data_IF_136108664185
#
_entry.id   IF_136108664185
#
_cell.length_a   1.000
_cell.length_b   1.000
_cell.length_c   1.000
_cell.angle_alpha   90.00
_cell.angle_beta   90.00
_cell.angle_gamma   90.00
#
_symmetry.space_group_name_H-M   'P 1'
#
loop_
_entity.id
_entity.type
_entity.pdbx_description
1 polymer ?
#
# COMPACT_ATOMS: atom_id res chain seq x y z
N UNK A 1 1.04 8.05 15.82
CA UNK A 1 -0.65 7.37 16.82
C UNK A 1 -1.87 7.52 16.61
N UNK A 2 -1.74 8.82 16.33
CA UNK A 2 -3.66 9.47 16.32
C UNK A 2 -4.48 8.70 15.53
N UNK A 3 -3.89 7.82 14.25
CA UNK A 3 -4.66 7.22 13.52
C UNK A 3 -4.90 5.47 14.05
N UNK A 4 -4.02 5.04 14.13
CA UNK A 4 -4.15 3.87 15.37
C UNK A 4 -5.17 4.11 16.72
N UNK A 5 -4.63 5.26 17.36
CA UNK A 5 -5.62 5.41 18.82
C UNK A 5 -6.64 5.64 18.16
N UNK A 6 -7.59 6.35 17.26
CA UNK A 6 -8.50 6.59 16.30
C UNK A 6 -9.08 5.17 15.86
N UNK A 7 -8.59 4.88 15.55
CA UNK A 7 -8.68 3.11 14.97
C UNK A 7 -9.35 2.17 16.13
N UNK A 8 -8.60 2.21 16.95
CA UNK A 8 -8.83 1.68 18.41
C UNK A 8 -9.97 1.89 19.15
N UNK A 9 -10.32 3.09 19.40
CA UNK A 9 -11.36 3.66 19.89
C UNK A 9 -12.74 3.29 19.07
N UNK A 10 -12.43 3.05 17.75
CA UNK A 10 -13.74 2.71 16.88
C UNK A 10 -14.16 1.09 17.13
N UNK A 11 -13.14 0.40 16.86
CA UNK A 11 -12.71 -0.66 17.33
C UNK A 11 -13.97 -1.43 18.46
N UNK A 12 -13.03 -0.99 19.55
CA UNK A 12 -13.76 -1.01 21.33
C UNK A 12 -15.10 -0.73 21.07
N UNK A 13 -15.35 0.58 20.36
CA UNK A 13 -17.24 1.15 19.92
C UNK A 13 -17.82 0.10 19.60
N UNK A 14 -17.86 -1.00 18.33
CA UNK A 14 -18.31 -1.71 18.15
C UNK A 14 -18.33 -2.94 18.58
N UNK A 15 -16.85 -3.39 19.58
CA UNK A 15 -17.37 -4.57 20.36
C UNK A 15 -18.59 -4.31 21.52
N UNK A 16 -18.04 -2.89 21.95
CA UNK A 16 -19.47 -2.46 22.93
C UNK A 16 -20.43 -2.09 22.55
N UNK A 17 -20.79 -1.92 21.08
CA UNK A 17 -22.30 -2.49 20.34
C UNK A 17 -22.73 -3.58 20.54
N UNK A 18 -21.51 -4.91 20.98
CA UNK A 18 -22.41 -6.09 20.81
C UNK A 18 -21.87 -6.94 18.77
N UNK A 19 -20.87 -6.07 18.49
CA UNK A 19 -20.29 -6.55 17.05
C UNK A 19 -19.22 -7.42 16.96
N UNK A 20 -19.09 -8.41 16.57
CA UNK A 20 -17.68 -9.13 16.01
C UNK A 20 -17.02 -8.44 15.25
N UNK A 21 -15.97 -7.92 16.04
CA UNK A 21 -15.12 -7.32 15.25
C UNK A 21 -13.73 -7.89 14.54
N UNK A 22 -13.32 -8.15 13.48
CA UNK A 22 -12.01 -8.58 12.36
C UNK A 22 -11.58 -7.59 11.78
N UNK A 23 -10.69 -7.19 12.67
CA UNK A 23 -9.10 -6.35 12.00
C UNK A 23 -8.48 -6.43 11.25
N UNK A 24 -7.96 -6.08 10.09
CA UNK A 24 -6.69 -6.32 9.22
C UNK A 24 -6.00 -5.05 9.21
N UNK A 25 -4.32 -5.29 9.53
CA UNK A 25 -3.68 -4.17 9.18
C UNK A 25 -2.51 -4.62 8.58
N UNK A 26 -2.39 -4.25 7.31
CA UNK A 26 -1.51 -4.52 6.75
C UNK A 26 -0.11 -4.03 7.34
N UNK A 27 1.66 -4.60 7.77
CA UNK A 27 2.65 -4.30 7.30
C UNK A 27 3.31 -4.39 5.74
N UNK A 28 3.79 -2.62 5.90
CA UNK A 28 4.00 -2.73 4.38
C UNK A 28 5.80 -3.64 4.49
N UNK A 29 6.46 -4.03 4.45
CA UNK A 29 7.89 -4.70 4.32
C UNK A 29 8.66 -4.40 3.19
N UNK A 30 7.88 -4.10 2.00
CA UNK A 30 9.03 -3.83 0.63
C UNK A 30 7.98 -2.66 0.39
N UNK A 31 9.19 -1.43 -0.16
CA UNK A 31 8.80 -0.47 -0.59
C UNK A 31 10.15 0.49 -0.96
N UNK A 32 10.32 1.18 -1.77
CA UNK A 32 11.52 2.03 -2.52
C UNK A 32 12.76 2.18 -1.51
N UNK A 33 12.10 2.66 -0.49
CA UNK A 33 13.18 3.57 0.61
C UNK A 33 13.44 1.90 1.32
N UNK A 34 12.91 1.05 1.59
CA UNK A 34 13.47 -0.07 1.94
C UNK A 34 14.38 -0.44 1.54
N UNK A 35 14.12 -1.01 0.09
CA UNK A 35 15.51 -1.00 -0.98
C UNK A 35 16.51 -0.50 -1.46
N UNK A 36 16.31 0.54 -1.04
CA UNK A 36 17.42 1.71 -0.94
C UNK A 36 18.27 1.92 0.08
N UNK A 37 17.77 1.55 1.52
CA UNK A 37 17.90 1.51 2.77
C UNK A 37 18.97 -0.23 2.71
N UNK A 38 18.43 -0.98 2.05
CA UNK A 38 18.89 -2.48 2.08
C UNK A 38 20.18 -2.15 1.16
N UNK A 39 20.13 -1.82 -0.09
CA UNK A 39 21.60 -1.36 -1.00
C UNK A 39 22.63 -0.91 -0.30
N UNK A 40 22.06 0.23 0.21
CA UNK A 40 23.19 1.18 1.00
C UNK A 40 23.93 0.50 2.25
N UNK A 41 22.92 0.08 3.06
CA UNK A 41 23.53 -0.43 4.01
C UNK A 41 24.05 -2.41 4.11
N UNK A 42 23.41 -2.81 2.71
CA UNK A 42 24.34 -4.03 2.78
C UNK A 42 23.23 -5.36 4.03
N UNK A 43 22.10 -4.68 4.03
CA UNK A 43 21.06 -5.48 5.07
C UNK A 43 20.45 -6.05 4.10
N UNK A 44 20.18 -7.71 4.76
CA UNK A 44 19.00 -8.32 4.09
C UNK A 44 17.43 -7.58 4.58
N UNK A 45 16.20 -7.98 3.65
CA UNK A 45 14.78 -7.55 3.71
C UNK A 45 14.43 -7.06 5.43
N UNK A 46 14.73 -8.22 6.16
CA UNK A 46 14.34 -8.81 7.71
C UNK A 46 15.08 -7.38 8.45
N UNK A 47 16.46 -7.57 7.97
CA UNK A 47 17.58 -6.82 9.27
C UNK A 47 17.14 -5.33 8.70
N UNK A 48 16.23 -4.70 7.53
CA UNK A 48 16.17 -3.34 6.97
C UNK A 48 14.82 -3.21 7.80
N UNK A 49 14.06 -4.27 8.18
CA UNK A 49 12.53 -4.35 8.40
C UNK A 49 12.35 -4.74 10.13
N UNK A 50 12.25 -6.07 10.15
CA UNK A 50 12.30 -5.92 11.58
C UNK A 50 12.40 -5.23 12.63
N UNK A 51 13.18 -4.03 12.85
CA UNK A 51 13.42 -3.37 14.15
C UNK A 51 11.96 -2.01 13.87
N UNK A 52 11.87 -2.04 13.01
CA UNK A 52 10.88 -1.05 12.81
C UNK A 52 9.31 -1.88 13.06
N UNK A 53 9.18 -3.13 12.44
CA UNK A 53 8.11 -3.78 12.97
C UNK A 53 7.84 -3.63 14.71
N UNK A 54 9.14 -4.08 15.58
CA UNK A 54 8.87 -4.60 16.27
C UNK A 54 8.73 -3.19 17.51
N UNK A 55 9.63 -1.91 17.05
CA UNK A 55 9.00 -0.56 17.69
C UNK A 55 7.59 -0.33 17.66
N UNK A 56 7.32 -0.73 16.44
CA UNK A 56 5.65 -0.66 16.13
C UNK A 56 4.56 -1.26 17.26
N UNK A 57 4.69 -2.41 17.36
CA UNK A 57 4.33 -3.17 18.40
C UNK A 57 4.99 -3.11 19.73
N UNK A 58 5.77 -2.42 20.08
CA UNK A 58 6.32 -2.11 21.71
C UNK A 58 5.07 -0.75 21.60
N UNK A 59 5.30 0.34 20.60
CA UNK A 59 4.60 1.49 20.54
C UNK A 59 2.55 1.39 20.94
N UNK A 60 2.27 -0.16 19.98
CA UNK A 60 0.82 -0.42 19.80
C UNK A 60 0.59 -0.71 21.42
N UNK A 61 1.60 -1.93 22.50
CA UNK A 61 1.28 -2.05 23.86
C UNK A 61 0.99 -1.23 24.57
N UNK A 62 2.39 -0.16 24.51
CA UNK A 62 2.56 1.25 25.45
C UNK A 62 1.09 2.23 25.25
N UNK A 63 1.02 2.40 24.34
CA UNK A 63 -0.49 2.89 24.01
C UNK A 63 -1.68 2.16 24.20
N UNK A 64 -1.51 0.73 24.87
CA UNK A 64 -2.98 -0.20 25.28
C UNK A 64 -3.45 -0.65 23.95
N UNK A 65 -3.52 0.00 22.54
CA UNK A 65 -4.05 -0.62 21.81
C UNK A 65 -4.07 -1.40 21.57
N UNK A 66 -5.44 -2.24 21.20
CA UNK A 66 -6.01 -3.42 20.93
C UNK A 66 -5.20 -4.13 19.70
N UNK A 67 -4.33 -5.11 19.70
CA UNK A 67 -3.95 -6.09 18.34
C UNK A 67 -5.24 -6.32 17.33
N UNK A 68 -4.51 -6.02 16.31
CA UNK A 68 -5.47 -6.56 14.94
C UNK A 68 -5.01 -8.06 14.86
N UNK A 69 -6.04 -8.65 14.57
CA UNK A 69 -6.36 -10.16 14.04
C UNK A 69 -5.47 -10.75 13.60
N UNK A 70 -4.86 -9.86 12.21
CA UNK A 70 -3.82 -10.26 10.96
C UNK A 70 -3.27 -9.04 10.82
N UNK A 71 -2.20 -9.04 11.02
CA UNK A 71 -0.92 -8.14 10.13
C UNK A 71 -0.09 -9.02 9.20
N UNK A 72 -0.93 -9.24 7.78
CA UNK A 72 -0.33 -9.51 6.15
C UNK A 72 0.87 -8.97 5.90
N UNK A 73 2.04 -9.79 6.04
CA UNK A 73 3.37 -8.66 5.17
C UNK A 73 3.08 -8.89 4.05
N UNK A 74 3.51 -7.52 2.98
CA UNK A 74 3.20 -7.12 1.61
C UNK A 74 3.80 -8.10 0.50
N UNK A 75 4.97 -8.70 1.57
CA UNK A 75 5.92 -9.76 0.64
C UNK A 75 5.16 -11.05 0.69
N UNK A 76 4.43 -11.67 1.95
CA UNK A 76 3.78 -12.52 1.75
C UNK A 76 2.88 -12.97 1.13
N UNK A 77 2.39 -11.69 0.04
CA UNK A 77 0.75 -11.72 -0.22
C UNK A 77 1.25 -11.20 -2.26
N UNK A 78 2.20 -11.29 -2.36
CA UNK A 78 3.32 -11.15 -3.79
C UNK A 78 2.31 -11.97 -4.73
N UNK A 79 1.53 -13.01 -4.57
CA UNK A 79 1.23 -14.26 -5.83
C UNK A 79 -0.40 -13.47 -5.46
N UNK A 80 -0.73 -12.76 -4.68
CA UNK A 80 -2.39 -12.49 -4.45
C UNK A 80 -2.66 -11.07 -5.17
N UNK A 81 -1.11 -10.32 -5.26
CA UNK A 81 -1.08 -8.92 -5.91
C UNK A 81 -0.93 -9.12 -7.66
N UNK A 82 -0.49 -9.90 -7.92
CA UNK A 82 -0.23 -10.53 -8.96
C UNK A 82 -1.34 -11.30 -9.99
N UNK A 83 -1.91 -11.87 -9.23
CA UNK A 83 -3.56 -12.01 -9.88
C UNK A 83 -4.64 -11.34 -9.64
N UNK A 84 -4.68 -9.63 -8.64
CA UNK A 84 -4.67 -8.80 -8.94
C UNK A 84 -4.61 -8.20 -9.99
N UNK A 85 -3.26 -7.74 -10.09
CA UNK A 85 -2.95 -7.05 -11.51
C UNK A 85 -3.30 -7.90 -12.80
N UNK A 86 -3.51 -9.17 -13.19
CA UNK A 86 -4.22 -9.86 -14.09
C UNK A 86 -5.41 -9.56 -14.24
N UNK A 87 -6.06 -9.94 -12.99
CA UNK A 87 -7.73 -9.43 -13.14
C UNK A 87 -7.74 -8.27 -13.65
N UNK A 88 -7.18 -7.29 -13.87
CA UNK A 88 -7.43 -5.61 -14.27
C UNK A 88 -6.57 -5.82 -15.86
N UNK A 89 -5.76 -6.39 -15.77
CA UNK A 89 -5.61 -6.70 -17.31
C UNK A 89 -6.24 -7.09 -18.20
N UNK A 90 -7.60 -8.33 -17.71
CA UNK A 90 -8.23 -8.79 -18.21
C UNK A 90 -9.34 -7.90 -18.46
N UNK A 91 -9.06 -6.82 -17.76
CA UNK A 91 -10.34 -5.75 -18.15
C UNK A 91 -10.28 -4.90 -18.70
N UNK A 92 -8.89 -4.93 -19.07
CA UNK A 92 -8.30 -3.77 -19.88
C UNK A 92 -8.29 -2.14 -19.14
N UNK A 93 -8.14 -2.29 -17.95
CA UNK A 93 -7.62 -1.53 -17.00
C UNK A 93 -6.12 -1.00 -16.69
N UNK A 94 -5.72 -1.76 -17.35
CA UNK A 94 -4.14 -1.54 -17.34
C UNK A 94 -3.41 -1.37 -18.18
N UNK A 95 -2.31 -0.66 -18.89
CA UNK A 95 -1.40 -0.92 -19.80
C UNK A 95 -0.14 -0.96 -19.07
N UNK A 96 1.10 -2.00 -20.22
CA UNK A 96 2.23 -1.86 -20.01
C UNK A 96 3.25 -0.43 -20.85
N UNK A 97 4.06 0.05 -19.96
CA UNK A 97 5.20 1.10 -20.03
C UNK A 97 6.51 0.70 -19.70
N UNK A 98 7.58 0.98 -20.30
CA UNK A 98 9.14 1.18 -20.01
C UNK A 98 9.25 -0.62 -18.96
N UNK A 99 8.71 -1.64 -18.87
CA UNK A 99 8.83 -2.59 -17.95
C UNK A 99 7.20 -2.53 -17.06
N UNK A 100 7.14 -1.78 -16.61
CA UNK A 100 6.18 -1.41 -15.91
C UNK A 100 4.62 -1.83 -16.43
N UNK A 101 3.63 -2.22 -15.22
CA UNK A 101 2.54 -2.41 -15.24
C UNK A 101 1.72 -1.44 -14.75
N UNK A 102 0.87 -0.81 -15.51
CA UNK A 102 0.18 1.05 -14.92
C UNK A 102 -1.51 0.44 -14.87
N UNK A 103 -1.85 0.77 -13.87
CA UNK A 103 -3.52 1.20 -13.62
C UNK A 103 -3.62 2.38 -14.16
N UNK A 104 -4.99 2.43 -15.44
CA UNK A 104 -5.51 3.11 -16.56
C UNK A 104 -6.59 3.84 -15.60
N UNK A 105 -6.41 4.96 -15.06
CA UNK A 105 -7.81 5.57 -14.42
C UNK A 105 -8.42 6.21 -14.98
N UNK A 106 -8.55 6.53 -16.45
CA UNK A 106 -9.69 6.65 -17.39
C UNK A 106 -10.35 5.73 -18.09
N UNK A 107 -9.48 4.92 -17.69
CA UNK A 107 -10.65 3.77 -18.16
C UNK A 107 -11.18 2.65 -17.11
N UNK A 108 -11.78 3.38 -15.89
CA UNK A 108 -12.31 3.34 -14.89
C UNK A 108 -13.20 4.29 -14.63
N UNK A 109 -14.72 4.03 -14.91
CA UNK A 109 -15.90 4.94 -14.53
C UNK A 109 -15.92 5.52 -13.14
N UNK A 110 -15.23 4.77 -12.41
CA UNK A 110 -15.58 4.93 -10.57
C UNK A 110 -14.23 6.13 -9.99
N UNK A 111 -13.30 6.54 -10.70
CA UNK A 111 -12.20 7.10 -10.34
C UNK A 111 -12.42 8.30 -10.07
N UNK A 112 -12.02 8.68 -8.21
CA UNK A 112 -12.56 9.58 -8.14
C UNK A 112 -13.59 10.04 -6.83
N UNK A 113 -14.26 9.05 -7.04
CA UNK A 113 -15.56 8.96 -6.08
C UNK A 113 -15.46 9.54 -4.52
N UNK A 114 -13.96 8.49 -3.91
CA UNK A 114 -13.74 8.59 -2.84
C UNK A 114 -13.05 9.49 -2.29
N UNK A 115 -12.35 10.43 -3.34
CA UNK A 115 -11.82 12.01 -2.94
C UNK A 115 -12.11 13.10 -4.05
N UNK A 116 -13.56 12.61 -4.17
CA UNK A 116 -14.22 13.76 -4.85
C UNK A 116 -13.66 14.47 -5.81
N UNK A 117 -13.08 13.88 -6.50
CA UNK A 117 -12.02 14.33 -7.72
C UNK A 117 -12.49 14.52 -9.10
N UNK A 118 -13.92 14.33 -8.85
CA UNK A 118 -15.01 14.68 -9.99
C UNK A 118 -14.87 16.24 -10.41
N UNK A 119 -14.60 16.86 -9.72
CA UNK A 119 -14.77 17.98 -10.07
C UNK A 119 -12.78 18.65 -10.22
N UNK A 120 -11.97 17.76 -10.20
CA UNK A 120 -10.66 18.39 -10.76
C UNK A 120 -10.54 17.63 -12.34
N UNK A 121 -9.21 18.33 -12.82
CA UNK A 121 -8.50 17.87 -13.99
C UNK A 121 -7.39 16.69 -13.71
N UNK A 122 -8.78 15.60 -14.63
CA UNK A 122 -7.99 14.00 -14.70
C UNK A 122 -6.61 14.24 -15.64
N UNK A 123 -5.53 13.99 -15.16
CA UNK A 123 -4.03 14.42 -16.28
C UNK A 123 -4.24 13.21 -16.44
N UNK A 124 -5.08 12.58 -17.78
CA UNK A 124 -4.90 11.67 -18.39
C UNK A 124 -3.51 11.37 -19.35
N UNK A 125 -3.30 10.18 -19.25
CA UNK A 125 -1.41 9.63 -19.64
C UNK A 125 -0.40 10.36 -18.89
N UNK A 126 -0.82 10.99 -17.87
CA UNK A 126 0.38 11.47 -17.02
C UNK A 126 0.80 10.01 -16.02
N UNK A 127 2.25 10.12 -15.59
CA UNK A 127 2.49 8.66 -15.23
C UNK A 127 3.13 9.59 -13.43
N UNK A 128 2.94 8.29 -12.93
CA UNK A 128 3.38 8.35 -11.09
C UNK A 128 4.77 7.02 -11.17
N UNK A 129 6.06 6.88 -11.00
CA UNK A 129 6.69 5.80 -10.86
C UNK A 129 7.18 5.79 -9.49
N UNK A 130 7.00 6.84 -8.77
CA UNK A 130 7.09 7.65 -7.24
C UNK A 130 6.05 6.38 -6.24
N UNK A 131 6.80 5.97 -5.36
CA UNK A 131 5.49 5.97 -3.92
C UNK A 131 4.79 6.91 -3.82
N UNK A 132 5.61 8.03 -3.77
CA UNK A 132 5.05 9.43 -3.32
C UNK A 132 4.78 10.17 -4.49
N UNK A 133 2.97 10.51 -4.46
CA UNK A 133 2.40 11.21 -5.32
C UNK A 133 1.47 12.84 -4.49
N UNK A 134 1.78 14.23 -5.01
CA UNK A 134 0.76 14.96 -5.09
C UNK A 134 -0.97 14.53 -4.44
N UNK A 135 -1.20 14.91 -3.74
CA UNK A 135 -2.43 14.31 -3.82
C UNK A 135 -3.94 15.07 -4.62
N UNK A 136 -3.27 16.32 -5.31
CA UNK A 136 -4.00 17.02 -6.28
C UNK A 136 -3.73 16.29 -7.68
N UNK A 137 -2.96 15.89 -7.82
CA UNK A 137 -2.80 15.18 -9.67
C UNK A 137 -3.04 13.67 -9.40
N UNK A 138 -4.19 13.77 -10.25
CA UNK A 138 -4.65 12.69 -10.60
C UNK A 138 -3.93 12.09 -12.01
N UNK A 139 -3.53 11.03 -11.50
CA UNK A 139 -2.35 10.28 -12.86
C UNK A 139 -2.34 9.21 -12.76
N UNK A 140 -1.47 8.06 -13.87
CA UNK A 140 -2.00 6.85 -14.14
C UNK A 140 -0.81 6.35 -12.95
N UNK A 141 -0.74 5.07 -12.20
CA UNK A 141 -0.01 4.94 -11.04
C UNK A 141 0.27 3.21 -11.28
N UNK A 142 1.42 2.87 -10.70
CA UNK A 142 1.83 1.75 -11.27
C UNK A 142 1.45 0.77 -10.12
N UNK A 143 1.36 -0.73 -10.83
CA UNK A 143 0.58 -1.50 -10.07
C UNK A 143 2.24 -2.61 -9.65
N UNK A 144 2.76 -2.83 -10.93
CA UNK A 144 3.59 -3.63 -10.98
C UNK A 144 4.92 -2.67 -11.53
N UNK A 145 6.19 -2.59 -10.52
CA UNK A 145 7.37 -2.21 -11.33
C UNK A 145 7.83 -3.16 -12.11
N UNK A 146 8.71 -2.65 -13.26
CA UNK A 146 9.63 -3.29 -14.00
C UNK A 146 10.76 -2.98 -13.21
N UNK A 147 11.86 -4.22 -13.46
CA UNK A 147 13.01 -4.02 -13.20
C UNK A 147 13.65 -3.23 -13.70
N UNK A 148 14.54 -2.26 -13.21
CA UNK A 148 15.73 -1.17 -13.41
C UNK A 148 16.65 -1.68 -13.84
N UNK A 149 17.68 -1.72 -14.45
CA UNK A 149 19.07 -1.94 -14.71
C UNK A 149 19.63 -1.54 -13.20
N UNK A 150 19.84 -2.65 -12.33
CA UNK A 150 21.06 -2.33 -11.13
C UNK A 150 20.11 -2.96 -9.94
N UNK A 151 18.58 -3.06 -9.86
CA UNK A 151 18.33 -3.60 -8.75
C UNK A 151 18.19 -4.91 -8.50
N UNK A 152 18.36 -5.62 -7.73
CA UNK A 152 18.90 -6.72 -6.70
C UNK A 152 17.42 -7.33 -7.01
N UNK A 153 16.98 -8.57 -7.44
CA UNK A 153 15.61 -9.71 -7.21
C UNK A 153 15.20 -9.95 -5.82
#
# INVERSE_FOLDING_TARGET
FRAYVWEDLLRRTLKLAGFRVTQVMNITDIEDKIIKKMNAEGLTLEEATEPYVQAFFEDIDTLRIERAEHYPRATGHIEEMLQIAKALEERGLTYESEGSLYFKIDAFDGYGRLSNLENREILSGARVDSDEYDKDDARDFVLWKGRREGEVS
#
